data_IF_100067628790
#
_entry.id   IF_100067628790
#
_cell.length_a   1.000
_cell.length_b   1.000
_cell.length_c   1.000
_cell.angle_alpha   90.00
_cell.angle_beta   90.00
_cell.angle_gamma   90.00
#
_symmetry.space_group_name_H-M   'P 1'
#
loop_
_entity.id
_entity.type
_entity.pdbx_description
1 polymer ?
#
# COMPACT_ATOMS: atom_id res chain seq x y z
N UNK A 1 30.99 -4.48 -13.26
CA UNK A 1 31.44 -5.38 -14.72
C UNK A 1 33.08 -6.10 -13.55
N UNK A 2 33.35 -7.03 -13.75
CA UNK A 2 34.63 -7.65 -13.35
C UNK A 2 36.14 -7.22 -14.07
N UNK A 3 36.94 -7.51 -14.34
CA UNK A 3 37.87 -7.39 -14.94
C UNK A 3 37.98 -7.82 -16.21
N UNK A 4 36.98 -8.94 -16.69
CA UNK A 4 36.87 -9.55 -17.56
C UNK A 4 35.69 -9.02 -18.60
N UNK A 5 35.44 -7.55 -17.71
CA UNK A 5 34.13 -6.95 -18.55
C UNK A 5 32.34 -7.68 -18.63
N UNK A 6 32.37 -8.63 -17.96
CA UNK A 6 31.15 -9.48 -16.95
C UNK A 6 30.45 -8.68 -16.06
N UNK A 7 29.19 -8.59 -16.43
CA UNK A 7 28.16 -7.63 -15.42
C UNK A 7 27.80 -8.47 -14.14
N UNK A 8 28.30 -8.18 -13.05
CA UNK A 8 28.74 -9.14 -11.97
C UNK A 8 27.26 -8.87 -10.92
N UNK A 9 26.56 -7.57 -11.52
CA UNK A 9 25.16 -7.45 -10.57
C UNK A 9 24.46 -6.40 -12.10
N UNK A 10 23.46 -7.27 -12.52
CA UNK A 10 22.64 -6.81 -13.49
C UNK A 10 21.35 -5.58 -13.06
N UNK A 11 21.73 -5.70 -11.84
CA UNK A 11 20.12 -4.70 -11.20
C UNK A 11 21.41 -3.54 -10.14
N UNK A 12 22.72 -3.28 -10.70
CA UNK A 12 23.36 -2.39 -9.64
C UNK A 12 22.81 -1.19 -10.40
N UNK A 13 22.55 -0.67 -11.67
CA UNK A 13 22.28 0.54 -12.31
C UNK A 13 21.06 0.90 -11.27
N UNK A 14 19.78 -0.25 -11.30
CA UNK A 14 18.72 0.26 -10.99
C UNK A 14 18.46 0.68 -9.71
N UNK A 15 19.44 -0.42 -8.45
CA UNK A 15 19.58 -0.51 -7.59
C UNK A 15 20.34 1.42 -7.31
N UNK A 16 21.64 1.72 -7.74
CA UNK A 16 21.86 2.53 -7.66
C UNK A 16 20.90 4.22 -8.03
N UNK A 17 20.52 3.91 -9.07
CA UNK A 17 19.48 4.87 -9.23
C UNK A 17 18.14 5.31 -8.40
N UNK A 18 18.01 3.93 -8.03
CA UNK A 18 16.57 4.30 -6.94
C UNK A 18 17.03 4.78 -5.78
N UNK A 19 18.38 4.48 -5.26
CA UNK A 19 18.70 4.92 -4.09
C UNK A 19 19.51 6.55 -4.09
N UNK A 20 19.47 6.90 -5.66
CA UNK A 20 20.16 8.63 -5.55
C UNK A 20 18.81 9.31 -6.14
N UNK A 21 17.43 8.85 -6.32
CA UNK A 21 16.75 9.58 -7.19
C UNK A 21 15.84 10.61 -6.74
N UNK A 22 16.04 10.93 -5.44
CA UNK A 22 15.69 11.95 -4.44
C UNK A 22 16.74 12.67 -4.44
N UNK A 23 18.09 12.77 -4.25
CA UNK A 23 19.27 13.37 -3.72
C UNK A 23 19.35 15.17 -4.17
N UNK A 24 18.54 15.04 -5.51
CA UNK A 24 18.50 16.97 -6.00
C UNK A 24 16.83 17.70 -5.88
N UNK A 25 16.40 16.77 -4.63
CA UNK A 25 15.06 17.37 -4.26
C UNK A 25 15.38 18.16 -2.42
N UNK A 26 14.51 18.94 -2.26
CA UNK A 26 15.24 19.59 -1.29
C UNK A 26 13.80 19.57 -0.84
N UNK A 27 13.43 18.59 0.51
CA UNK A 27 12.24 18.32 1.01
C UNK A 27 11.46 19.26 1.71
N UNK A 28 12.78 20.29 2.31
CA UNK A 28 12.32 21.47 3.54
C UNK A 28 12.03 22.41 2.62
N UNK A 29 11.45 22.34 0.90
CA UNK A 29 11.48 24.02 0.53
C UNK A 29 9.72 23.49 -0.23
N UNK A 30 8.38 24.27 0.44
CA UNK A 30 7.35 24.02 0.25
C UNK A 30 7.17 24.36 -1.57
N UNK A 31 7.97 25.43 -2.05
CA UNK A 31 7.76 25.88 -3.04
C UNK A 31 7.78 24.92 -4.22
N UNK A 32 8.37 23.61 -3.20
CA UNK A 32 8.51 22.05 -4.67
C UNK A 32 7.05 21.57 -4.91
N UNK A 33 6.08 21.84 -3.83
CA UNK A 33 4.75 21.88 -4.08
C UNK A 33 4.21 22.58 -5.64
N UNK A 34 4.49 23.35 -5.94
CA UNK A 34 4.10 24.51 -6.51
C UNK A 34 4.39 24.55 -8.13
N UNK A 35 5.31 23.82 -8.28
CA UNK A 35 6.20 22.77 -9.29
C UNK A 35 5.62 21.56 -10.28
N UNK A 36 5.60 21.51 -11.71
CA UNK A 36 5.12 20.53 -11.69
C UNK A 36 6.30 19.03 -11.78
N UNK A 37 7.65 19.59 -11.19
CA UNK A 37 9.00 18.74 -11.31
C UNK A 37 8.66 17.20 -10.49
N UNK A 38 8.16 17.83 -8.40
CA UNK A 38 7.36 16.91 -8.03
C UNK A 38 6.75 16.04 -8.28
N UNK A 39 5.60 16.48 -8.80
CA UNK A 39 4.50 15.60 -8.69
C UNK A 39 5.00 14.39 -9.74
N UNK A 40 5.82 15.00 -10.97
CA UNK A 40 6.46 14.15 -12.00
C UNK A 40 7.59 12.76 -11.61
N UNK A 41 8.05 13.74 -10.46
CA UNK A 41 9.42 12.51 -9.52
C UNK A 41 8.30 11.39 -8.72
N UNK A 42 6.98 12.03 -8.70
CA UNK A 42 6.65 10.79 -7.53
C UNK A 42 6.04 10.13 -8.33
N UNK A 43 6.01 10.31 -9.20
CA UNK A 43 5.01 8.99 -9.98
C UNK A 43 5.88 8.27 -11.00
N UNK A 44 6.98 9.26 -11.63
CA UNK A 44 8.06 7.95 -11.84
C UNK A 44 8.58 7.30 -10.59
N UNK A 45 8.66 7.44 -9.24
CA UNK A 45 9.63 6.77 -8.81
C UNK A 45 8.44 5.44 -8.05
N UNK A 46 7.02 5.61 -8.45
CA UNK A 46 6.27 4.99 -7.70
C UNK A 46 5.58 3.95 -8.68
N UNK A 47 5.11 4.82 -10.13
CA UNK A 47 5.04 4.12 -10.94
C UNK A 47 5.95 3.35 -12.01
N UNK A 48 7.06 4.07 -12.11
CA UNK A 48 8.38 3.31 -13.13
C UNK A 48 9.77 2.74 -12.57
N UNK A 49 9.90 3.12 -11.51
CA UNK A 49 10.95 2.85 -10.54
C UNK A 49 10.75 1.93 -9.66
N UNK A 50 9.84 1.22 -9.06
CA UNK A 50 9.22 0.97 -7.95
C UNK A 50 8.50 -0.81 -9.00
N UNK A 51 8.73 -1.74 -8.54
CA UNK A 51 8.04 -2.96 -8.97
C UNK A 51 6.57 -2.76 -8.96
N UNK A 52 5.53 -3.23 -9.51
CA UNK A 52 4.34 -3.26 -10.10
C UNK A 52 3.95 -4.52 -9.06
N UNK A 53 4.32 -4.37 -7.42
CA UNK A 53 4.15 -5.40 -6.28
C UNK A 53 3.45 -4.81 -5.07
N UNK A 54 2.30 -5.22 -4.11
CA UNK A 54 2.04 -4.19 -3.54
C UNK A 54 3.06 -3.69 -2.17
N UNK A 55 3.90 -4.89 -1.61
CA UNK A 55 4.71 -4.68 -0.81
C UNK A 55 6.04 -4.08 -1.56
N UNK A 56 6.49 -4.12 -2.52
CA UNK A 56 7.60 -2.71 -3.04
C UNK A 56 6.87 -1.34 -3.46
N UNK A 57 5.83 -0.87 -3.61
CA UNK A 57 4.87 -0.05 -3.57
C UNK A 57 4.65 0.37 -1.72
N UNK A 58 4.45 -0.36 -0.93
CA UNK A 58 4.21 0.06 0.58
C UNK A 58 5.99 0.84 0.70
N UNK A 59 7.02 0.03 0.18
CA UNK A 59 8.40 0.21 0.70
C UNK A 59 8.85 1.43 0.35
N UNK A 60 8.41 1.81 -1.15
CA UNK A 60 8.92 2.93 -1.41
C UNK A 60 7.88 4.33 -1.31
N UNK A 61 6.30 3.66 -0.90
CA UNK A 61 6.10 4.69 -0.40
C UNK A 61 6.22 5.62 1.01
N UNK A 62 6.82 4.48 2.17
CA UNK A 62 6.77 4.68 3.32
C UNK A 62 8.54 5.31 3.35
N UNK A 63 9.70 4.94 2.08
CA UNK A 63 10.78 5.92 1.89
C UNK A 63 10.56 7.16 1.72
N UNK A 64 9.58 7.50 0.90
CA UNK A 64 9.26 8.99 0.29
C UNK A 64 8.55 9.61 1.71
N UNK A 65 7.44 9.36 2.31
CA UNK A 65 6.47 9.56 2.98
C UNK A 65 8.11 10.41 4.36
N UNK A 66 8.74 9.10 4.49
CA UNK A 66 9.71 9.73 5.10
C UNK A 66 10.80 10.79 5.12
N UNK A 67 11.16 11.08 3.88
CA UNK A 67 11.59 12.02 3.38
C UNK A 67 10.67 13.02 3.48
N UNK A 68 9.33 13.23 2.92
CA UNK A 68 8.35 14.05 3.18
C UNK A 68 8.53 15.19 4.55
N UNK A 69 8.72 14.51 5.68
CA UNK A 69 8.79 14.86 7.30
C UNK A 69 9.22 15.84 7.53
N UNK A 70 10.08 16.70 6.25
CA UNK A 70 11.14 17.71 6.51
C UNK A 70 9.89 18.94 6.62
N UNK A 71 8.94 18.71 5.87
CA UNK A 71 8.07 19.95 5.82
C UNK A 71 6.72 19.40 5.69
N UNK A 72 5.85 19.97 6.87
CA UNK A 72 4.13 19.63 7.00
C UNK A 72 3.53 19.39 5.80
N UNK A 73 3.36 20.91 5.23
CA UNK A 73 2.77 20.48 3.42
C UNK A 73 3.19 19.87 2.55
N UNK A 74 4.47 19.34 2.29
CA UNK A 74 5.29 18.47 1.64
C UNK A 74 4.38 16.61 2.05
N UNK A 75 4.44 16.53 3.70
CA UNK A 75 3.95 15.39 4.12
C UNK A 75 2.26 15.34 3.65
N UNK A 76 1.61 16.34 4.24
CA UNK A 76 0.31 16.06 3.64
C UNK A 76 0.13 15.79 2.58
N UNK A 77 0.85 16.42 1.46
CA UNK A 77 0.70 16.34 0.30
C UNK A 77 0.67 15.14 -0.33
N UNK A 78 2.20 14.16 -0.28
CA UNK A 78 2.43 13.12 -0.30
C UNK A 78 1.82 12.03 -0.12
N UNK A 79 1.06 11.92 1.36
CA UNK A 79 0.19 11.05 2.10
C UNK A 79 -0.81 10.86 1.42
N UNK A 80 -1.12 12.14 0.91
CA UNK A 80 -3.08 12.27 0.61
C UNK A 80 -3.08 11.91 -1.29
N UNK A 81 -1.57 11.79 -1.81
CA UNK A 81 -1.80 11.77 -3.46
C UNK A 81 -1.55 10.29 -3.31
N UNK A 82 -0.67 9.74 -2.20
CA UNK A 82 -0.60 7.67 -2.33
C UNK A 82 -1.56 7.53 -2.01
N UNK A 83 -2.26 8.06 -1.41
CA UNK A 83 -3.65 7.50 -1.01
C UNK A 83 -4.75 6.93 -1.76
N UNK A 84 -5.02 8.80 -2.34
CA UNK A 84 -5.97 8.88 -3.61
C UNK A 84 -5.52 8.12 -4.82
N UNK A 85 -4.26 7.80 -4.64
CA UNK A 85 -3.66 6.91 -6.16
C UNK A 85 -4.25 5.27 -6.08
N UNK A 86 -3.74 5.08 -4.60
CA UNK A 86 -4.11 3.63 -4.73
C UNK A 86 -5.12 3.05 -4.54
N UNK A 87 -6.17 3.91 -3.85
CA UNK A 87 -7.69 3.97 -3.45
C UNK A 87 -8.46 4.11 -4.36
N UNK A 88 -8.08 4.35 -6.21
CA UNK A 88 -8.29 4.41 -7.05
C UNK A 88 -8.23 3.42 -8.27
N UNK A 89 -7.25 2.95 -7.66
CA UNK A 89 -6.45 1.78 -8.38
C UNK A 89 -7.10 0.82 -9.13
N UNK A 90 -7.02 0.60 -10.00
CA UNK A 90 -7.77 -0.64 -10.83
C UNK A 90 -7.21 -2.11 -11.05
N UNK A 91 -5.72 -1.83 -10.49
CA UNK A 91 -4.99 -2.97 -10.58
C UNK A 91 -5.36 -4.16 -9.53
N UNK A 92 -5.61 -4.88 -9.51
CA UNK A 92 -5.30 -6.38 -8.69
C UNK A 92 -4.55 -6.12 -7.75
N UNK A 93 -4.62 -6.17 -6.26
CA UNK A 93 -3.91 -6.26 -5.09
C UNK A 93 -3.13 -4.98 -4.97
N UNK A 94 -3.37 -3.82 -5.19
CA UNK A 94 -2.91 -2.41 -5.35
C UNK A 94 -3.96 -1.85 -4.13
N UNK A 95 -5.08 -2.23 -3.84
CA UNK A 95 -6.01 -2.67 -2.18
C UNK A 95 -4.84 -2.37 -1.09
N UNK A 96 -4.06 -3.46 -1.17
CA UNK A 96 -3.07 -3.82 -0.14
C UNK A 96 -2.76 -2.50 0.22
N UNK A 97 -2.25 -1.14 -0.71
CA UNK A 97 -1.29 -0.36 -0.70
C UNK A 97 -2.38 0.63 0.12
N UNK A 98 -3.73 0.90 -0.54
CA UNK A 98 -4.02 1.61 0.40
C UNK A 98 -4.49 1.55 1.49
N UNK A 99 -4.68 0.34 1.74
CA UNK A 99 -4.89 -0.17 3.19
C UNK A 99 -3.67 0.13 4.09
N UNK A 100 -2.25 -0.57 3.70
CA UNK A 100 -0.98 -0.07 4.64
C UNK A 100 -1.10 1.53 4.35
N UNK A 101 -1.45 2.29 3.81
CA UNK A 101 -1.46 3.84 4.37
C UNK A 101 -2.37 4.10 5.27
N UNK A 102 -3.87 3.72 5.39
CA UNK A 102 -4.55 4.16 5.77
C UNK A 102 -4.16 3.20 7.56
N UNK A 103 -3.74 2.15 7.39
CA UNK A 103 -3.30 1.71 8.65
C UNK A 103 -2.17 2.16 9.66
N UNK A 104 -0.80 2.47 8.69
CA UNK A 104 0.36 3.33 9.30
C UNK A 104 0.07 4.71 9.65
N UNK A 105 -0.71 5.36 9.17
CA UNK A 105 -0.38 6.55 8.47
C UNK A 105 -1.81 7.51 9.15
N UNK A 106 -3.12 7.04 8.58
CA UNK A 106 -4.34 7.36 9.64
C UNK A 106 -4.35 7.56 10.64
N UNK A 107 -4.85 5.90 11.22
CA UNK A 107 -5.20 5.33 12.02
C UNK A 107 -4.26 5.56 13.20
N UNK A 108 -2.65 5.65 13.32
CA UNK A 108 -2.17 6.22 14.40
C UNK A 108 -1.96 7.66 14.58
N UNK A 109 -2.57 8.67 13.78
CA UNK A 109 -3.18 9.68 13.89
C UNK A 109 -1.80 10.68 14.13
N UNK A 110 -1.13 10.27 12.53
CA UNK A 110 -0.13 11.02 11.96
C UNK A 110 -0.73 11.90 10.93
N UNK A 111 -2.30 12.12 10.63
CA UNK A 111 -2.97 13.13 9.10
C UNK A 111 -3.76 13.97 10.08
N UNK A 112 -3.28 14.62 10.68
CA UNK A 112 -4.01 16.05 11.89
C UNK A 112 -4.92 16.99 10.82
N UNK A 113 -4.30 17.31 9.60
CA UNK A 113 -5.58 17.57 8.90
C UNK A 113 -6.58 17.15 7.93
N UNK A 114 -6.65 15.78 8.68
CA UNK A 114 -8.19 15.08 8.06
C UNK A 114 -9.05 15.40 9.34
N UNK A 115 -9.99 15.22 8.73
CA UNK A 115 -11.63 15.96 9.83
C UNK A 115 -11.91 14.56 10.09
N UNK A 116 -12.61 14.64 11.13
CA UNK A 116 -12.95 13.14 11.90
C UNK A 116 -14.31 12.35 11.08
N UNK A 117 -14.71 13.04 10.38
CA UNK A 117 -16.14 12.32 9.03
C UNK A 117 -14.65 11.55 8.40
N UNK A 118 -14.24 12.69 7.65
CA UNK A 118 -13.24 11.82 6.52
C UNK A 118 -12.33 10.90 7.19
N UNK A 119 -11.73 10.91 8.19
CA UNK A 119 -11.15 9.84 9.16
C UNK A 119 -11.86 8.65 9.08
N UNK A 120 -13.54 8.83 10.09
CA UNK A 120 -14.24 7.78 9.72
C UNK A 120 -14.23 6.76 8.39
N UNK A 121 -14.98 7.78 7.06
CA UNK A 121 -14.46 7.04 5.87
C UNK A 121 -14.04 6.28 5.75
N UNK A 122 -12.65 6.88 5.22
CA UNK A 122 -11.55 6.34 4.98
C UNK A 122 -10.93 5.08 6.07
N UNK A 123 -11.18 5.02 7.07
CA UNK A 123 -10.83 3.81 7.92
C UNK A 123 -12.15 2.83 7.51
N UNK A 124 -13.46 2.97 7.75
CA UNK A 124 -14.37 2.40 7.50
C UNK A 124 -14.14 1.92 6.20
N UNK A 125 -13.58 2.04 5.04
CA UNK A 125 -13.04 1.24 3.69
C UNK A 125 -12.63 0.53 3.58
N UNK A 126 -10.98 0.77 4.16
CA UNK A 126 -9.62 0.18 4.87
C UNK A 126 -10.42 -1.18 5.26
N UNK A 127 -10.43 -0.52 6.31
CA UNK A 127 -11.38 -2.06 7.35
C UNK A 127 -12.19 -3.04 7.05
N UNK A 128 -13.33 -2.57 5.68
CA UNK A 128 -13.81 -3.66 4.60
C UNK A 128 -12.90 -4.08 3.66
N UNK A 129 -11.54 -3.63 3.11
CA UNK A 129 -11.22 -4.32 1.98
C UNK A 129 -9.94 -5.19 2.64
N UNK A 130 -9.77 -5.02 4.28
CA UNK A 130 -8.12 -4.88 4.63
C UNK A 130 -8.51 -7.01 4.49
N UNK A 131 -9.90 -7.63 4.86
CA UNK A 131 -10.34 -9.23 5.13
C UNK A 131 -9.82 -10.20 3.48
N UNK A 132 -9.89 -9.01 2.29
CA UNK A 132 -10.46 -9.58 1.60
C UNK A 132 -9.33 -9.64 0.64
N UNK A 133 -7.82 -8.98 1.30
CA UNK A 133 -6.24 -8.56 0.57
C UNK A 133 -5.82 -10.07 0.45
N UNK A 134 -5.56 -10.03 -1.39
CA UNK A 134 -4.68 -11.32 -1.59
C UNK A 134 -3.13 -11.74 -0.44
N UNK A 135 -3.53 -12.84 -0.13
CA UNK A 135 -2.82 -13.11 1.28
C UNK A 135 -3.40 -13.70 2.40
N UNK A 136 -4.16 -12.83 3.00
CA UNK A 136 -5.05 -12.64 3.66
C UNK A 136 -5.72 -13.82 4.44
N UNK A 137 -5.89 -14.81 5.50
CA UNK A 137 -6.92 -15.85 5.75
C UNK A 137 -8.40 -15.15 5.38
N UNK A 138 -8.93 -16.05 4.46
CA UNK A 138 -10.27 -15.82 4.48
C UNK A 138 -11.37 -15.78 5.77
N UNK A 139 -12.17 -14.78 5.59
CA UNK A 139 -12.52 -14.52 6.68
C UNK A 139 -14.11 -15.75 7.02
N UNK A 140 -14.31 -16.51 8.27
CA UNK A 140 -15.10 -17.59 8.53
C UNK A 140 -16.46 -17.07 8.61
N UNK A 141 -17.60 -17.85 8.09
CA UNK A 141 -19.01 -17.91 7.79
C UNK A 141 -19.40 -18.41 8.90
N UNK A 142 -19.44 -17.11 9.79
CA UNK A 142 -20.59 -17.28 11.21
C UNK A 142 -21.64 -16.64 11.30
N UNK A 143 -22.21 -16.94 12.08
CA UNK A 143 -23.99 -16.48 11.82
C UNK A 143 -23.93 -15.18 13.35
N UNK A 144 -24.66 -14.63 13.08
CA UNK A 144 -25.00 -13.31 14.32
C UNK A 144 -23.79 -13.58 15.86
N UNK A 145 -24.37 -15.36 16.28
CA UNK A 145 -23.44 -15.51 17.54
C UNK A 145 -21.97 -16.19 16.90
N UNK A 146 -21.65 -16.14 16.23
CA UNK A 146 -20.39 -16.16 16.03
C UNK A 146 -20.36 -17.81 15.39
N UNK A 147 -20.99 -18.58 15.30
CA UNK A 147 -21.11 -20.33 15.02
C UNK A 147 -20.91 -19.97 13.35
N UNK A 148 -20.14 -21.36 12.61
CA UNK A 148 -20.31 -21.83 11.76
C UNK A 148 -22.07 -21.85 11.12
N UNK A 149 -21.93 -21.28 9.91
CA UNK A 149 -23.43 -21.92 8.68
C UNK A 149 -23.20 -22.67 8.00
N UNK A 150 -21.86 -22.73 7.38
CA UNK A 150 -21.93 -23.47 6.56
C UNK A 150 -22.17 -24.98 7.02
N UNK A 151 -23.29 -25.90 6.07
CA UNK A 151 -24.21 -26.93 6.04
C UNK A 151 -23.08 -28.01 5.05
N UNK A 152 -23.03 -29.07 5.52
CA UNK A 152 -23.38 -30.03 4.20
C UNK A 152 -24.26 -30.79 3.94
N UNK A 153 -24.29 -31.76 3.05
CA UNK A 153 -25.39 -32.78 2.51
C UNK A 153 -26.64 -33.32 4.01
N UNK A 154 -25.81 -33.44 4.89
CA UNK A 154 -26.22 -34.20 5.97
C UNK A 154 -26.28 -33.04 7.12
N UNK A 155 -26.32 -31.73 6.67
CA UNK A 155 -26.49 -30.85 7.51
C UNK A 155 -25.87 -30.31 9.11
N UNK A 156 -24.66 -31.04 9.06
CA UNK A 156 -23.94 -30.76 9.64
C UNK A 156 -22.96 -29.35 9.71
N UNK A 157 -22.42 -28.48 10.54
CA UNK A 157 -22.19 -27.14 10.62
C UNK A 157 -20.69 -27.29 10.38
N UNK A 158 -19.92 -27.08 9.70
CA UNK A 158 -17.99 -26.90 9.31
C UNK A 158 -17.61 -25.30 8.98
N UNK A 159 -16.83 -25.57 9.51
CA UNK A 159 -15.98 -24.09 9.17
C UNK A 159 -14.64 -24.23 8.03
N UNK A 160 -14.50 -23.21 7.07
CA UNK A 160 -14.01 -23.24 6.19
C UNK A 160 -12.35 -23.68 6.31
N UNK A 161 -11.90 -23.70 7.91
CA UNK A 161 -10.83 -24.36 8.22
C UNK A 161 -11.00 -25.94 8.02
N UNK A 162 -12.13 -26.34 8.36
CA UNK A 162 -11.85 -28.22 8.25
C UNK A 162 -12.05 -28.61 6.69
N UNK A 163 -12.06 -27.55 5.95
CA UNK A 163 -12.16 -28.60 4.71
C UNK A 163 -11.28 -28.39 4.20
N UNK A 164 -11.05 -30.05 3.89
CA UNK A 164 -9.24 -30.33 3.44
C UNK A 164 -9.65 -30.79 1.86
N UNK A 165 -9.46 -29.70 0.84
CA UNK A 165 -9.59 -29.71 -0.38
C UNK A 165 -8.14 -29.01 -0.61
N UNK A 166 -7.63 -29.22 -2.74
CA UNK A 166 -6.98 -28.51 -3.24
C UNK A 166 -7.75 -27.32 -3.39
N UNK A 167 -8.62 -27.44 -3.41
CA UNK A 167 -9.48 -26.28 -4.31
C UNK A 167 -11.21 -26.03 -3.48
N UNK A 168 -11.14 -25.25 -2.70
CA UNK A 168 -12.48 -24.62 -2.69
C UNK A 168 -13.33 -23.36 -2.92
N UNK A 169 -14.42 -23.74 -3.45
CA UNK A 169 -15.17 -22.78 -4.37
C UNK A 169 -16.38 -22.10 -3.15
N UNK A 170 -16.83 -20.63 -2.69
CA UNK A 170 -17.13 -20.04 -1.80
C UNK A 170 -17.68 -19.20 -2.29
#
# INVERSE_FOLDING_TARGET
>A
KDENGKIIDSLFQYKYLKKHFWDNIDFSDERMLRTPIFFNKMDQYLEKLTAKHPDSINVSSDVLIELSRANDDIFQYVVSYITSTYERSKIMGMDAVFVHMVETYYITNQCDWVDSTQLVKITDRAQKIAPNLIGRKASEFLDFYGRPFMKDVDGKLHTLQEVNSKYTLL
#
